data_IF_988647256846
#
_entry.id   IF_988647256846
#
_cell.length_a   1.000
_cell.length_b   1.000
_cell.length_c   1.000
_cell.angle_alpha   90.00
_cell.angle_beta   90.00
_cell.angle_gamma   90.00
#
_symmetry.space_group_name_H-M   'P 1'
#
loop_
_entity.id
_entity.type
_entity.pdbx_description
1 polymer ?
#
# COMPACT_ATOMS: atom_id res chain seq x y z
N UNK A 1 -15.52 20.44 -17.94
CA UNK A 1 -15.53 20.71 -16.82
C UNK A 1 -14.01 21.29 -16.18
N UNK A 2 -13.10 22.41 -16.54
CA UNK A 2 -11.54 22.37 -15.80
C UNK A 2 -11.46 21.90 -14.46
N UNK A 3 -10.89 21.05 -13.61
CA UNK A 3 -10.13 20.96 -12.92
C UNK A 3 -8.97 22.22 -12.97
N UNK A 4 -9.43 22.66 -11.65
CA UNK A 4 -8.29 24.07 -11.10
C UNK A 4 -7.34 22.77 -10.64
N UNK A 5 -5.95 23.31 -10.82
CA UNK A 5 -4.69 22.86 -10.59
C UNK A 5 -4.76 23.61 -8.88
N UNK A 6 -4.61 22.96 -7.95
CA UNK A 6 -4.51 23.65 -6.59
C UNK A 6 -2.40 23.59 -6.38
N UNK A 7 -1.79 24.66 -6.33
CA UNK A 7 -0.79 24.99 -6.01
C UNK A 7 -0.28 24.72 -4.21
N UNK A 8 0.79 24.09 -4.42
CA UNK A 8 1.46 23.65 -2.58
C UNK A 8 1.01 24.96 -1.76
N UNK A 9 0.66 26.10 -2.79
CA UNK A 9 0.88 27.61 -1.44
C UNK A 9 -0.49 27.37 -1.06
N UNK A 10 -1.78 26.93 -2.04
CA UNK A 10 -3.05 26.92 -2.22
C UNK A 10 -4.07 25.97 -0.85
N UNK A 11 -2.76 24.91 -0.89
CA UNK A 11 -3.17 24.00 0.34
C UNK A 11 -2.77 24.34 1.79
N UNK A 12 -1.72 25.20 1.80
CA UNK A 12 -1.09 25.85 3.07
C UNK A 12 -1.83 27.06 3.31
N UNK A 13 -2.61 27.57 2.57
CA UNK A 13 -3.35 28.68 2.59
C UNK A 13 -5.05 28.16 3.31
N UNK A 14 -5.39 27.44 2.73
CA UNK A 14 -6.86 26.31 3.12
C UNK A 14 -6.61 25.59 4.57
N UNK A 15 -5.51 25.23 4.57
CA UNK A 15 -5.03 24.91 5.91
C UNK A 15 -5.15 25.96 6.97
N UNK A 16 -4.31 26.94 6.69
CA UNK A 16 -4.02 28.05 7.88
C UNK A 16 -4.90 29.66 7.70
N UNK A 17 -6.18 29.39 6.27
CA UNK A 17 -7.30 30.52 6.95
C UNK A 17 -8.43 29.94 7.25
N UNK A 18 -8.33 28.99 8.35
CA UNK A 18 -9.87 28.55 8.59
C UNK A 18 -9.88 29.14 10.29
N UNK A 19 -9.21 30.31 10.38
CA UNK A 19 -9.38 31.01 11.73
C UNK A 19 -9.64 32.98 11.28
N UNK A 20 -10.80 33.33 10.96
CA UNK A 20 -11.55 34.43 10.88
C UNK A 20 -12.89 34.32 10.07
N UNK A 21 -13.88 33.87 10.58
CA UNK A 21 -15.03 34.87 10.40
C UNK A 21 -16.09 34.06 11.09
N UNK A 22 -16.85 35.00 12.03
CA UNK A 22 -17.61 34.48 12.87
C UNK A 22 -18.69 35.05 12.42
N UNK A 23 -19.99 34.12 12.06
CA UNK A 23 -21.29 34.33 12.05
C UNK A 23 -21.99 33.22 11.14
N UNK A 24 -22.84 32.13 12.06
CA UNK A 24 -23.85 31.47 11.94
C UNK A 24 -23.78 30.20 12.79
N UNK A 25 -24.56 30.77 13.94
CA UNK A 25 -24.51 28.79 14.91
C UNK A 25 -25.20 27.78 13.39
N UNK A 26 -25.66 26.90 12.76
CA UNK A 26 -25.93 25.80 12.24
C UNK A 26 -24.78 24.85 12.43
N UNK A 27 -25.64 23.73 13.19
CA UNK A 27 -25.41 22.46 13.58
C UNK A 27 -23.87 21.89 12.96
N UNK A 28 -23.03 22.31 13.20
CA UNK A 28 -21.46 21.64 12.92
C UNK A 28 -21.36 21.43 13.73
N UNK A 29 -21.70 19.94 14.64
CA UNK A 29 -21.19 18.92 15.22
C UNK A 29 -19.54 19.43 15.81
N UNK A 30 -19.42 19.66 16.80
CA UNK A 30 -17.67 20.42 17.47
C UNK A 30 -16.73 19.33 16.85
N UNK A 31 -16.26 20.19 15.31
CA UNK A 31 -14.60 19.18 15.29
C UNK A 31 -13.60 18.66 16.44
N UNK A 32 -13.79 17.98 16.64
CA UNK A 32 -12.66 17.71 17.79
C UNK A 32 -10.87 18.47 17.32
N UNK A 33 -10.39 18.86 18.49
CA UNK A 33 -9.44 20.01 17.84
C UNK A 33 -8.18 18.85 16.93
N UNK A 34 -8.53 16.98 17.68
CA UNK A 34 -7.64 16.66 16.73
C UNK A 34 -8.18 15.44 15.84
N UNK A 35 -7.74 15.46 14.83
CA UNK A 35 -8.55 14.84 13.92
C UNK A 35 -8.04 13.01 13.95
N UNK A 36 -9.07 11.97 14.26
CA UNK A 36 -8.03 10.68 13.71
C UNK A 36 -7.12 10.59 12.17
N UNK A 37 -6.44 9.52 11.86
CA UNK A 37 -5.90 9.55 11.21
C UNK A 37 -5.68 8.03 10.46
N UNK A 38 -6.40 7.82 9.45
CA UNK A 38 -6.87 6.45 8.74
C UNK A 38 -4.91 6.50 7.81
N UNK A 39 -4.10 5.74 7.98
CA UNK A 39 -2.73 5.72 6.93
C UNK A 39 -2.86 4.48 6.24
N UNK A 40 -3.16 4.16 5.09
CA UNK A 40 -3.23 3.17 4.52
C UNK A 40 -1.69 3.22 3.37
N UNK A 41 -0.42 2.06 3.49
CA UNK A 41 0.38 1.47 2.89
C UNK A 41 0.17 0.65 2.27
N UNK A 42 0.33 0.64 0.78
CA UNK A 42 0.21 -0.80 -0.25
C UNK A 42 1.67 -0.93 -0.91
N UNK A 43 1.28 -1.87 -0.71
CA UNK A 43 3.37 -2.71 -1.34
C UNK A 43 3.17 -2.55 -2.76
N UNK A 44 4.25 -2.09 -3.38
CA UNK A 44 4.67 -2.31 -4.96
C UNK A 44 3.21 -1.93 -6.34
N UNK A 45 2.42 -0.46 -5.22
CA UNK A 45 1.58 0.04 -5.96
C UNK A 45 1.87 0.97 -6.80
N UNK A 46 1.79 0.35 -8.30
CA UNK A 46 2.06 1.67 -9.18
C UNK A 46 0.72 2.30 -9.76
N UNK A 47 1.28 3.81 -9.85
CA UNK A 47 -0.06 4.91 -10.21
C UNK A 47 -0.31 4.53 -11.51
N UNK A 48 -0.87 3.09 -12.18
CA UNK A 48 -1.95 2.42 -13.10
C UNK A 48 -3.15 2.49 -12.39
N UNK A 49 -3.88 3.18 -12.04
CA UNK A 49 -5.21 2.95 -11.33
C UNK A 49 -6.10 3.96 -12.17
N UNK A 50 -7.28 3.86 -12.14
CA UNK A 50 -8.66 4.35 -12.94
C UNK A 50 -8.33 6.07 -12.80
N UNK A 51 -8.05 6.47 -11.35
CA UNK A 51 -7.79 7.83 -10.42
C UNK A 51 -6.79 8.80 -11.68
N UNK A 52 -5.53 7.85 -12.18
CA UNK A 52 -4.43 8.13 -12.74
C UNK A 52 -5.10 8.63 -14.62
N UNK A 53 -6.06 7.59 -14.59
CA UNK A 53 -6.60 7.44 -16.41
C UNK A 53 -5.78 6.01 -16.66
N UNK A 54 -5.50 5.10 -16.30
CA UNK A 54 -5.06 3.68 -16.53
C UNK A 54 -6.32 3.24 -16.50
N UNK A 55 -7.35 2.93 -18.03
CA UNK A 55 -8.23 2.34 -18.46
C UNK A 55 -8.54 1.10 -17.92
N UNK A 56 -7.47 -0.06 -18.04
CA UNK A 56 -7.87 -1.33 -18.26
C UNK A 56 -8.23 -1.23 -16.64
N UNK A 57 -7.46 -0.68 -15.53
CA UNK A 57 -7.80 -0.85 -13.80
C UNK A 57 -8.87 -0.96 -13.69
N UNK A 58 -9.49 -1.67 -12.65
CA UNK A 58 -10.63 -1.83 -12.04
C UNK A 58 -10.08 -1.14 -10.41
N UNK A 59 -10.32 -0.07 -10.22
CA UNK A 59 -9.77 0.47 -8.59
C UNK A 59 -10.87 1.80 -8.35
N UNK A 60 -12.16 0.88 -7.87
CA UNK A 60 -13.21 2.23 -7.67
C UNK A 60 -13.50 2.51 -6.24
N UNK A 61 -12.66 1.74 -5.26
CA UNK A 61 -12.62 2.64 -4.17
C UNK A 61 -11.88 3.12 -3.97
N UNK A 62 -10.47 2.96 -4.34
CA UNK A 62 -9.46 3.88 -4.51
C UNK A 62 -9.78 5.62 -5.52
N UNK A 63 -10.35 4.87 -6.53
CA UNK A 63 -10.56 6.36 -7.25
C UNK A 63 -11.85 6.79 -6.99
N UNK A 64 -12.77 6.77 -6.14
CA UNK A 64 -13.75 7.44 -5.51
C UNK A 64 -12.76 8.13 -3.87
N UNK A 65 -11.74 7.77 -3.78
CA UNK A 65 -11.30 8.41 -2.19
C UNK A 65 -10.33 9.11 -3.12
N UNK A 66 -9.56 8.99 -4.24
CA UNK A 66 -9.25 10.18 -5.13
C UNK A 66 -10.01 11.62 -5.24
N UNK A 67 -11.34 11.42 -6.01
CA UNK A 67 -11.86 11.93 -6.37
C UNK A 67 -13.08 12.52 -5.00
N UNK A 68 -12.85 12.20 -3.98
CA UNK A 68 -13.40 12.55 -2.64
C UNK A 68 -12.37 13.58 -1.50
N UNK A 69 -10.76 13.66 -2.72
CA UNK A 69 -9.61 14.40 -1.62
C UNK A 69 -8.44 14.98 -2.93
N UNK A 70 -7.52 15.30 -2.74
CA UNK A 70 -6.02 15.49 -2.58
C UNK A 70 -5.70 13.95 -3.96
N UNK A 71 -5.36 13.99 -5.54
CA UNK A 71 -4.98 13.59 -5.66
C UNK A 71 -3.53 14.02 -6.11
N UNK A 72 -2.20 13.35 -5.93
CA UNK A 72 -0.83 13.68 -6.42
C UNK A 72 -0.77 13.37 -7.39
N UNK A 73 -0.53 13.65 -8.34
CA UNK A 73 0.07 13.16 -9.91
C UNK A 73 1.62 13.07 -10.09
N UNK A 74 2.43 13.64 -9.14
CA UNK A 74 3.58 13.56 -9.34
C UNK A 74 4.41 13.63 -7.94
N UNK A 75 4.18 11.97 -7.29
CA UNK A 75 4.87 11.96 -6.29
C UNK A 75 5.70 10.65 -6.21
N UNK A 76 7.23 10.83 -5.84
CA UNK A 76 7.88 9.62 -6.38
C UNK A 76 8.58 9.39 -4.73
N UNK A 77 8.69 7.77 -4.64
CA UNK A 77 9.64 7.00 -3.67
C UNK A 77 10.80 7.74 -3.81
N UNK A 78 11.80 7.60 -2.80
CA UNK A 78 12.85 8.06 -2.73
C UNK A 78 14.21 6.81 -2.78
N UNK A 79 13.86 5.67 -2.57
CA UNK A 79 14.55 4.70 -3.16
C UNK A 79 13.58 3.42 -3.77
N UNK A 80 13.53 2.77 -5.09
CA UNK A 80 12.45 1.93 -4.91
C UNK A 80 12.13 0.45 -4.69
N UNK A 81 12.88 0.25 -3.21
CA UNK A 81 12.39 -0.77 -2.88
C UNK A 81 11.93 -0.62 -1.21
N UNK A 82 11.44 -1.76 -1.14
CA UNK A 82 10.34 -2.00 0.19
C UNK A 82 10.74 -0.69 1.28
N UNK A 83 12.02 -1.36 2.48
CA UNK A 83 12.51 -1.22 3.04
C UNK A 83 13.01 0.47 3.17
N UNK A 84 13.79 0.38 2.52
CA UNK A 84 14.01 1.67 1.88
C UNK A 84 13.31 2.76 2.07
N UNK A 85 12.21 2.62 0.95
CA UNK A 85 11.22 3.68 0.56
C UNK A 85 10.41 4.19 1.93
N UNK A 86 9.78 2.92 2.59
CA UNK A 86 8.88 2.96 4.17
C UNK A 86 9.75 3.77 4.99
N UNK A 87 10.74 3.23 5.55
CA UNK A 87 12.08 3.81 6.06
C UNK A 87 12.48 5.62 6.08
N UNK A 88 12.61 6.08 4.95
CA UNK A 88 12.73 6.98 4.56
C UNK A 88 11.07 8.33 4.54
N UNK A 89 10.11 7.75 4.14
CA UNK A 89 8.45 8.29 4.35
C UNK A 89 8.05 7.99 5.83
N UNK A 90 8.27 7.12 6.61
CA UNK A 90 7.86 6.97 8.04
C UNK A 90 8.71 7.53 8.91
N UNK A 91 10.24 8.11 8.73
CA UNK A 91 10.75 9.20 9.08
C UNK A 91 10.93 10.30 9.26
N UNK A 92 10.67 10.76 7.47
CA UNK A 92 10.71 12.14 7.00
C UNK A 92 11.94 12.11 6.76
N UNK A 93 12.92 10.80 6.53
CA UNK A 93 14.44 11.64 6.76
C UNK A 93 14.95 11.19 5.49
N UNK A 94 15.65 11.32 4.19
CA UNK A 94 16.36 11.31 2.64
C UNK A 94 17.35 10.21 3.31
N UNK A 95 17.08 9.16 2.40
CA UNK A 95 18.35 8.29 2.30
C UNK A 95 19.98 8.49 2.10
N UNK A 96 21.03 8.10 2.02
CA UNK A 96 22.40 8.32 2.09
C UNK A 96 23.08 6.92 1.62
N UNK A 97 23.97 7.43 0.80
CA UNK A 97 24.63 5.97 0.21
C UNK A 97 24.81 5.22 1.43
N UNK A 98 24.70 4.72 2.82
CA UNK A 98 25.17 4.31 3.82
C UNK A 98 23.78 4.25 4.40
N UNK A 99 22.75 4.83 4.59
CA UNK A 99 21.29 4.97 5.25
C UNK A 99 20.40 4.82 4.30
N UNK A 100 19.31 3.94 4.63
CA UNK A 100 17.96 3.79 3.86
C UNK A 100 18.58 3.31 2.39
N UNK A 101 19.36 2.02 2.00
CA UNK A 101 19.66 1.31 0.81
C UNK A 101 18.60 0.34 0.46
N UNK A 102 18.47 -0.98 1.36
CA UNK A 102 18.30 -1.87 1.15
C UNK A 102 16.99 -2.34 1.31
N UNK A 103 16.31 -3.61 0.32
CA UNK A 103 14.93 -4.04 1.20
C UNK A 103 14.63 -4.36 2.68
N UNK A 104 16.06 -4.83 3.28
CA UNK A 104 15.88 -5.26 4.33
C UNK A 104 15.96 -4.25 5.46
N UNK A 105 16.34 -3.19 5.24
CA UNK A 105 16.11 -1.28 6.25
C UNK A 105 15.81 -1.72 7.27
N UNK A 106 16.40 -1.20 8.24
CA UNK A 106 15.49 -1.10 9.58
C UNK A 106 15.73 0.09 9.71
N UNK A 107 14.89 1.10 10.35
CA UNK A 107 14.98 2.74 10.31
C UNK A 107 15.56 2.94 11.60
N UNK A 108 15.40 2.35 12.22
CA UNK A 108 15.49 2.17 14.12
C UNK A 108 17.54 2.08 13.97
N UNK A 109 17.22 1.10 12.93
CA UNK A 109 19.13 0.50 13.02
C UNK A 109 19.90 1.73 12.50
N UNK A 110 19.27 2.09 11.27
CA UNK A 110 19.92 2.92 10.08
C UNK A 110 19.58 4.60 10.96
N UNK A 111 19.32 4.78 11.87
CA UNK A 111 19.24 5.84 12.54
C UNK A 111 18.30 5.94 13.82
N UNK A 112 19.37 5.41 14.83
CA UNK A 112 18.91 5.43 16.18
C UNK A 112 18.67 6.85 16.52
N UNK A 113 17.26 6.74 17.29
CA UNK A 113 16.27 7.81 18.10
C UNK A 113 15.65 8.64 16.89
N UNK A 114 16.40 8.44 15.49
CA UNK A 114 14.91 8.91 14.86
C UNK A 114 13.33 8.86 14.98
N UNK A 115 12.58 9.83 14.99
CA UNK A 115 11.72 10.44 15.17
C UNK A 115 10.18 10.05 14.02
N UNK A 116 9.97 8.51 14.39
CA UNK A 116 8.86 8.07 13.66
C UNK A 116 7.39 8.51 13.05
N UNK A 117 6.85 8.82 12.06
CA UNK A 117 5.44 9.41 12.31
C UNK A 117 4.22 8.72 13.36
N UNK A 118 4.89 7.28 13.45
CA UNK A 118 3.93 6.68 14.59
C UNK A 118 4.21 7.84 16.03
N UNK A 119 5.21 7.41 16.39
CA UNK A 119 6.25 8.04 17.57
C UNK A 119 5.18 9.37 17.80
N UNK A 120 5.58 10.59 16.44
CA UNK A 120 5.20 11.76 16.93
C UNK A 120 3.77 11.88 17.25
N UNK A 121 2.73 10.98 16.60
CA UNK A 121 1.43 10.61 16.87
C UNK A 121 1.23 10.31 18.35
N UNK A 122 2.13 9.28 18.73
CA UNK A 122 1.99 8.73 20.13
C UNK A 122 2.40 9.91 21.07
N UNK A 123 3.47 10.55 21.21
CA UNK A 123 3.85 11.60 22.01
C UNK A 123 2.48 12.71 21.79
N UNK A 124 1.80 12.92 21.20
CA UNK A 124 0.67 13.87 20.85
C UNK A 124 -0.49 13.65 21.20
N UNK A 125 -0.70 12.17 21.75
CA UNK A 125 -1.82 11.74 22.78
C UNK A 125 -2.76 10.62 21.65
N UNK A 126 -2.30 10.41 20.44
CA UNK A 126 -3.21 9.17 19.78
C UNK A 126 -2.50 8.29 20.25
N UNK A 127 -3.85 7.29 19.99
CA UNK A 127 -3.56 5.99 20.02
C UNK A 127 -3.22 5.42 18.96
N UNK A 128 -2.04 4.86 19.02
CA UNK A 128 -1.14 4.41 17.65
C UNK A 128 -1.03 2.86 17.62
N UNK A 129 -1.75 2.14 16.20
CA UNK A 129 -1.97 1.00 16.27
C UNK A 129 -0.96 0.83 14.55
N UNK A 130 -0.73 -0.25 14.77
CA UNK A 130 0.12 -1.18 13.18
C UNK A 130 -0.66 -2.36 12.82
N UNK A 131 -1.49 -2.35 11.51
CA UNK A 131 -1.65 -3.88 11.15
C UNK A 131 -1.03 -4.25 9.82
N UNK A 132 -0.59 -4.85 9.32
CA UNK A 132 0.15 -5.92 8.26
C UNK A 132 1.98 -5.03 7.94
N UNK A 133 1.61 -4.92 6.97
CA UNK A 133 2.81 -4.25 5.86
C UNK A 133 3.54 -2.58 6.53
N UNK A 134 3.05 -2.23 7.20
CA UNK A 134 3.41 -1.26 7.87
C UNK A 134 5.00 -0.43 7.82
N UNK A 135 5.76 -0.75 8.65
CA UNK A 135 7.21 -1.10 8.19
C UNK A 135 7.78 -2.29 7.97
N UNK A 136 8.62 -2.40 6.97
CA UNK A 136 9.31 -3.59 6.33
C UNK A 136 9.66 -5.02 7.31
N UNK A 137 9.81 -4.12 8.59
CA UNK A 137 9.84 -5.19 9.46
C UNK A 137 8.68 -5.07 10.58
N UNK A 138 8.36 -5.95 11.24
CA UNK A 138 6.89 -5.79 11.86
C UNK A 138 7.53 -5.22 13.75
N UNK A 139 8.76 -5.26 13.99
CA UNK A 139 9.77 -4.71 14.93
C UNK A 139 9.98 -3.41 15.05
N UNK A 140 10.58 -2.86 13.49
CA UNK A 140 11.28 -1.81 13.15
C UNK A 140 9.89 -0.51 14.23
N UNK A 141 11.01 0.35 14.92
CA UNK A 141 9.94 1.66 15.70
C UNK A 141 8.99 1.42 15.82
N UNK A 142 9.12 0.15 17.29
CA UNK A 142 8.11 -0.42 17.80
C UNK A 142 7.64 0.41 19.04
N UNK A 143 8.35 1.37 19.59
CA UNK A 143 8.13 2.26 20.47
C UNK A 143 7.14 3.57 19.93
N UNK A 144 7.16 3.32 18.83
CA UNK A 144 6.07 4.32 18.38
C UNK A 144 4.84 4.15 18.17
N UNK A 145 3.97 2.38 18.89
CA UNK A 145 3.35 2.04 18.19
C UNK A 145 2.74 1.94 19.82
N UNK A 146 1.23 1.75 20.40
CA UNK A 146 0.70 1.86 21.24
C UNK A 146 0.40 0.66 22.00
N UNK A 147 0.43 -0.55 20.77
CA UNK A 147 0.58 -2.01 21.04
C UNK A 147 1.11 -2.75 19.92
N UNK A 148 0.91 -4.24 20.46
CA UNK A 148 2.38 -4.66 19.32
C UNK A 148 2.06 -4.56 18.04
N UNK A 149 2.31 -3.98 16.83
CA UNK A 149 2.74 -4.40 15.36
C UNK A 149 1.90 -5.57 15.29
N UNK A 150 0.35 -5.46 14.74
CA UNK A 150 -0.02 -6.79 14.26
C UNK A 150 0.02 -7.16 12.96
N UNK A 151 0.04 -8.64 12.71
CA UNK A 151 0.52 -9.03 11.13
C UNK A 151 -0.31 -10.39 11.57
N UNK A 152 -0.86 -10.55 10.06
CA UNK A 152 -1.78 -12.19 10.18
C UNK A 152 -0.13 -13.55 10.31
N UNK A 153 -0.87 -14.08 10.95
CA UNK A 153 -0.07 -16.10 11.20
C UNK A 153 0.00 -16.47 9.75
N UNK A 154 1.23 -17.12 9.49
CA UNK A 154 1.35 -17.82 8.35
C UNK A 154 2.71 -16.86 7.39
N UNK A 155 2.81 -18.07 6.67
CA UNK A 155 3.53 -17.85 5.51
C UNK A 155 3.17 -16.72 4.87
N UNK A 156 3.72 -15.11 4.42
CA UNK A 156 3.41 -13.57 3.69
C UNK A 156 3.00 -14.12 2.18
N UNK A 157 3.63 -14.86 1.99
CA UNK A 157 3.59 -15.51 0.38
C UNK A 157 1.87 -16.21 0.57
N UNK A 158 1.63 -16.67 1.13
CA UNK A 158 -0.51 -17.60 1.40
C UNK A 158 -0.82 -17.95 0.44
N UNK A 159 0.08 -19.00 0.25
CA UNK A 159 -1.26 -19.91 -0.93
C UNK A 159 -1.88 -20.45 -0.49
N UNK A 160 -3.29 -20.58 -1.34
CA UNK A 160 -4.31 -21.53 -0.58
C UNK A 160 -4.33 -23.06 -1.61
N UNK A 161 -4.09 -23.14 -3.06
CA UNK A 161 -3.96 -23.51 -3.64
C UNK A 161 -2.92 -24.72 -2.85
N UNK A 162 -3.17 -26.38 -3.00
CA UNK A 162 -2.30 -27.49 -2.39
C UNK A 162 -1.15 -27.52 -2.87
N UNK A 163 -1.32 -27.71 -4.23
CA UNK A 163 -0.19 -28.13 -5.18
C UNK A 163 0.90 -26.72 -5.44
N UNK A 164 0.81 -25.35 -4.84
CA UNK A 164 1.24 -24.63 -4.98
C UNK A 164 2.28 -24.38 -3.43
N UNK A 165 1.11 -24.59 -2.66
CA UNK A 165 1.98 -25.03 -1.15
C UNK A 165 2.92 -25.94 -1.17
N UNK A 166 3.04 -26.71 -2.00
CA UNK A 166 3.39 -28.00 -1.71
C UNK A 166 4.97 -27.81 -2.60
N UNK A 167 4.71 -26.82 -3.94
CA UNK A 167 6.01 -26.42 -4.10
C UNK A 167 6.42 -25.55 -3.63
N UNK A 168 5.96 -24.24 -3.14
CA UNK A 168 6.25 -23.74 -2.28
C UNK A 168 6.86 -24.44 -0.55
N UNK A 169 6.71 -25.23 -0.40
CA UNK A 169 7.26 -25.96 0.82
C UNK A 169 9.15 -26.61 0.44
N UNK A 170 8.76 -27.13 -1.16
CA UNK A 170 10.19 -27.99 -1.35
C UNK A 170 11.15 -26.77 -1.51
N UNK A 171 10.88 -25.33 -1.88
CA UNK A 171 11.47 -24.23 -2.38
C UNK A 171 12.45 -23.98 -1.45
N UNK A 172 13.68 -23.89 -1.61
CA UNK A 172 14.88 -23.37 -0.53
C UNK A 172 14.48 -21.64 -0.12
N UNK A 173 13.78 -21.02 -0.95
CA UNK A 173 13.17 -19.76 -0.59
C UNK A 173 11.76 -19.64 -0.24
N UNK A 174 11.37 -20.65 0.14
CA UNK A 174 9.98 -20.87 0.34
C UNK A 174 8.45 -20.37 -0.79
N UNK A 175 9.13 -19.99 -2.23
CA UNK A 175 8.52 -19.58 -2.83
C UNK A 175 7.87 -20.69 -4.20
N UNK A 176 6.68 -20.45 -4.32
CA UNK A 176 5.93 -21.07 -5.15
C UNK A 176 5.85 -20.78 -6.75
N UNK A 177 4.79 -21.06 -7.13
CA UNK A 177 4.78 -19.47 -8.23
C UNK A 177 4.37 -18.39 -8.44
N UNK A 178 4.98 -17.88 -8.92
CA UNK A 178 4.17 -16.01 -9.01
C UNK A 178 3.29 -15.61 -9.34
N UNK A 179 2.48 -16.23 -8.71
CA UNK A 179 1.00 -16.19 -9.30
C UNK A 179 -0.09 -17.51 -8.74
N UNK A 180 -1.21 -16.81 -7.87
CA UNK A 180 -2.45 -17.81 -7.87
C UNK A 180 -3.56 -17.40 -7.63
N UNK A 181 -4.30 -17.75 -8.63
CA UNK A 181 -5.92 -17.47 -8.21
C UNK A 181 -7.05 -19.27 -7.89
N UNK A 182 -6.83 -18.31 -6.80
CA UNK A 182 -8.13 -19.66 -5.87
C UNK A 182 -9.45 -19.24 -5.57
N UNK A 183 -10.10 -20.34 -5.57
CA UNK A 183 -11.58 -20.09 -5.36
C UNK A 183 -11.90 -19.93 -4.14
N UNK A 184 -11.13 -18.85 -3.30
CA UNK A 184 -11.55 -18.88 -1.83
C UNK A 184 -12.82 -17.00 -1.60
N UNK A 185 -12.62 -17.08 -0.13
CA UNK A 185 -12.66 -15.94 0.16
C UNK A 185 -12.06 -15.10 0.44
N UNK A 186 -12.44 -13.92 0.40
CA UNK A 186 -11.57 -12.71 0.49
C UNK A 186 -10.35 -12.75 1.89
N UNK A 187 -10.60 -13.15 3.09
CA UNK A 187 -10.31 -13.69 4.18
C UNK A 187 -9.00 -14.59 4.52
N UNK A 188 -9.16 -15.67 2.93
CA UNK A 188 -8.54 -16.39 3.26
C UNK A 188 -6.88 -15.67 2.59
N UNK A 189 -6.96 -14.98 2.19
CA UNK A 189 -5.54 -14.54 2.04
C UNK A 189 -5.16 -13.18 2.81
N UNK A 190 -4.18 -12.66 3.17
CA UNK A 190 -3.21 -11.72 3.70
C UNK A 190 -4.05 -10.72 3.87
N UNK A 191 -4.34 -10.17 3.07
CA UNK A 191 -4.88 -8.33 2.97
C UNK A 191 -6.62 -8.59 3.42
N UNK A 192 -7.10 -9.68 3.26
CA UNK A 192 -8.19 -9.74 3.09
C UNK A 192 -8.40 -9.79 5.20
N UNK A 193 -7.62 -10.80 5.77
CA UNK A 193 -7.02 -10.52 7.31
C UNK A 193 -6.77 -9.13 7.93
N UNK A 194 -5.68 -8.79 7.08
CA UNK A 194 -5.42 -7.19 7.36
C UNK A 194 -6.88 -6.18 7.91
N UNK A 195 -7.49 -6.37 6.52
CA UNK A 195 -8.98 -5.29 6.67
C UNK A 195 -9.84 -5.88 7.18
N UNK A 196 -9.94 -7.19 7.90
CA UNK A 196 -10.99 -7.73 9.22
C UNK A 196 -10.12 -7.27 10.20
N UNK A 197 -8.84 -7.06 11.15
CA UNK A 197 -8.45 -6.49 12.12
C UNK A 197 -8.88 -4.98 11.65
N UNK A 198 -8.68 -4.15 10.69
CA UNK A 198 -8.95 -2.95 10.73
C UNK A 198 -9.90 -2.19 11.00
N UNK A 199 -11.02 -3.06 10.08
CA UNK A 199 -12.51 -3.10 10.36
C UNK A 199 -12.81 -3.15 12.30
N UNK A 200 -11.83 -4.03 12.46
CA UNK A 200 -12.38 -4.90 14.37
C UNK A 200 -11.64 -3.65 14.98
N UNK A 201 -10.22 -3.31 14.49
CA UNK A 201 -10.06 -1.48 15.77
C UNK A 201 -10.52 -1.11 15.25
N UNK A 202 -11.15 -0.51 14.32
CA UNK A 202 -12.09 0.81 14.27
C UNK A 202 -13.05 0.71 14.63
N UNK A 203 -13.97 -0.56 14.79
CA UNK A 203 -15.21 -0.35 16.20
C UNK A 203 -14.67 -0.37 17.39
N UNK A 204 -13.62 -0.95 17.63
CA UNK A 204 -12.56 -0.82 19.01
C UNK A 204 -12.73 0.60 19.11
N UNK A 205 -11.93 1.52 18.47
CA UNK A 205 -11.13 2.87 18.33
C UNK A 205 -12.65 3.78 18.77
N UNK A 206 -13.88 3.34 17.85
CA UNK A 206 -14.88 4.38 18.03
C UNK A 206 -15.09 4.58 19.50
N UNK A 207 -15.20 3.41 20.31
CA UNK A 207 -15.34 3.69 21.51
C UNK A 207 -14.74 4.39 22.61
N UNK A 208 -13.28 4.90 22.28
CA UNK A 208 -12.56 5.48 23.05
C UNK A 208 -12.90 6.60 22.61
N UNK A 209 -12.13 7.75 23.32
CA UNK A 209 -12.33 9.05 23.36
C UNK A 209 -11.12 10.18 22.87
N UNK A 210 -9.89 9.68 23.06
CA UNK A 210 -8.63 9.63 22.25
C UNK A 210 -8.53 9.64 20.46
N UNK A 211 -7.93 10.53 20.04
CA UNK A 211 -7.78 10.24 18.63
C UNK A 211 -7.00 9.38 18.59
N UNK A 212 -7.27 8.77 17.36
CA UNK A 212 -6.46 7.38 16.92
C UNK A 212 -5.35 7.94 15.03
N UNK A 213 -4.26 6.48 15.44
CA UNK A 213 -3.66 6.94 14.22
C UNK A 213 -3.63 5.37 13.74
N UNK A 214 -4.59 4.93 12.82
CA UNK A 214 -4.48 3.57 12.69
C UNK A 214 -3.53 3.22 11.61
N UNK A 215 -2.68 2.70 11.17
CA UNK A 215 -1.69 2.41 10.47
C UNK A 215 -1.99 0.95 9.49
N UNK A 216 -2.58 0.52 8.30
CA UNK A 216 -2.68 -0.44 7.66
C UNK A 216 -1.74 -0.69 6.91
N UNK A 217 -1.08 -1.71 6.29
CA UNK A 217 -0.18 -1.60 5.50
C UNK A 217 -0.50 -2.99 4.69
N UNK A 218 -1.38 -2.95 3.58
CA UNK A 218 -1.66 -4.27 2.86
C UNK A 218 -0.05 -4.69 2.01
N UNK A 219 0.01 -5.98 1.73
CA UNK A 219 0.59 -6.37 0.97
C UNK A 219 0.72 -6.59 -0.87
N UNK A 220 -0.65 -6.71 -0.95
CA UNK A 220 -0.67 -6.50 -2.27
C UNK A 220 -0.71 -5.54 -3.36
N UNK A 221 -0.11 -5.24 -4.37
CA UNK A 221 0.38 -6.56 -5.63
C UNK A 221 1.56 -6.53 -4.91
N UNK A 222 1.93 -6.74 -4.53
CA UNK A 222 3.67 -7.44 -3.97
C UNK A 222 3.36 -8.84 -4.44
N UNK A 223 4.29 -9.31 -5.20
CA UNK A 223 4.70 -11.07 -5.25
C UNK A 223 4.75 -11.86 -4.16
N UNK A 224 4.09 -12.80 -4.35
CA UNK A 224 3.44 -13.82 -5.73
C UNK A 224 1.87 -13.08 -5.90
N UNK A 225 1.14 -12.91 -7.10
CA UNK A 225 0.06 -12.36 -7.32
C UNK A 225 -0.95 -12.96 -6.92
N UNK A 226 -1.18 -13.38 -5.33
CA UNK A 226 -2.36 -14.16 -5.43
C UNK A 226 -3.28 -13.69 -4.67
N UNK A 227 -4.08 -13.73 -5.13
CA UNK A 227 -5.57 -13.16 -4.80
C UNK A 227 -7.30 -14.34 -5.76
N UNK A 228 -7.96 -14.16 -4.38
CA UNK A 228 -9.36 -14.73 -5.40
C UNK A 228 -9.70 -14.50 -6.63
N UNK A 229 -9.93 -15.63 -7.00
CA UNK A 229 -10.52 -15.66 -8.71
C UNK A 229 -11.36 -14.81 -9.30
N UNK A 230 -12.29 -14.38 -8.36
CA UNK A 230 -13.02 -13.36 -8.96
C UNK A 230 -12.93 -12.16 -8.90
N UNK A 231 -11.16 -11.89 -8.76
CA UNK A 231 -10.42 -11.07 -8.93
C UNK A 231 -9.48 -10.78 -10.40
N UNK A 232 -9.46 -11.86 -10.66
CA UNK A 232 -8.73 -12.86 -11.57
C UNK A 232 -9.98 -12.54 -12.91
N UNK A 233 -10.99 -13.26 -12.71
CA UNK A 233 -12.05 -12.89 -13.60
C UNK A 233 -12.35 -11.46 -14.26
N UNK A 234 -12.60 -10.53 -13.27
CA UNK A 234 -12.54 -9.25 -14.06
C UNK A 234 -11.93 -8.41 -15.25
N UNK A 235 -10.90 -9.84 -15.39
CA UNK A 235 -9.68 -9.49 -16.51
C UNK A 235 -10.07 -10.54 -17.41
N UNK A 236 -9.64 -9.69 -19.24
CA UNK A 236 -9.72 -10.78 -20.03
C UNK A 236 -7.92 -10.75 -20.33
N UNK A 237 -7.29 -11.86 -20.16
CA UNK A 237 -5.95 -11.51 -20.97
C UNK A 237 -5.83 -11.20 -21.63
N UNK A 238 -5.87 -11.84 -22.80
CA UNK A 238 -5.83 -11.33 -24.52
C UNK A 238 -5.90 -9.90 -24.26
N UNK A 239 -6.92 -9.41 -23.95
CA UNK A 239 -6.51 -7.73 -23.71
C UNK A 239 -6.00 -7.09 -22.87
N UNK A 240 -5.17 -7.53 -22.46
CA UNK A 240 -3.89 -6.52 -21.42
C UNK A 240 -3.18 -6.48 -22.06
N UNK A 241 -2.79 -5.33 -22.44
CA UNK A 241 -1.66 -4.39 -23.03
C UNK A 241 -0.35 -4.66 -22.56
N UNK A 242 0.75 -5.63 -22.91
CA UNK A 242 1.60 -4.97 -22.55
C UNK A 242 2.85 -3.66 -22.72
N UNK A 243 3.89 -3.33 -22.25
CA UNK A 243 4.87 -2.13 -22.35
C UNK A 243 4.86 -2.00 -24.04
N UNK A 244 4.58 -0.41 -24.39
CA UNK A 244 4.77 -0.07 -25.66
C UNK A 244 6.34 -0.13 -25.85
N UNK A 245 7.10 -0.03 -24.90
CA UNK A 245 8.80 0.43 -24.82
C UNK A 245 9.71 -0.93 -24.31
N UNK A 246 9.88 -2.24 -24.86
CA UNK A 246 10.41 -3.45 -24.01
C UNK A 246 11.60 -3.23 -24.36
N UNK A 247 12.34 -2.36 -24.51
CA UNK A 247 13.69 -2.55 -24.89
C UNK A 247 14.36 -1.59 -23.77
N UNK A 248 15.54 -1.94 -23.71
CA UNK A 248 16.50 -0.96 -23.29
C UNK A 248 16.51 0.10 -23.51
N UNK A 249 16.61 1.51 -22.90
CA UNK A 249 16.46 2.72 -22.68
C UNK A 249 18.27 3.23 -23.89
N UNK A 250 17.98 3.75 -24.71
CA UNK A 250 19.60 4.14 -25.86
C UNK A 250 20.10 4.80 -24.59
N UNK A 251 21.62 4.21 -24.24
CA UNK A 251 22.42 5.36 -23.72
C UNK A 251 22.53 4.39 -21.98
N UNK A 252 21.65 4.02 -21.68
CA UNK A 252 21.65 3.13 -19.92
C UNK A 252 22.52 2.59 -19.72
N UNK A 253 23.36 2.71 -18.80
CA UNK A 253 24.43 2.03 -18.27
C UNK A 253 23.84 1.04 -17.81
N UNK A 254 24.58 -0.02 -17.64
CA UNK A 254 24.36 -1.64 -17.60
C UNK A 254 23.54 -1.52 -15.74
N UNK A 255 24.42 -0.72 -15.17
CA UNK A 255 24.00 -0.65 -13.52
C UNK A 255 22.56 -0.39 -13.32
N UNK A 256 22.24 0.37 -14.05
CA UNK A 256 20.45 0.96 -14.69
C UNK A 256 19.43 -0.51 -14.92
N UNK A 257 19.88 -0.95 -15.21
CA UNK A 257 19.51 -2.06 -15.58
C UNK A 257 19.31 -3.59 -14.50
N UNK A 258 17.79 -3.63 -13.91
CA UNK A 258 18.23 -4.25 -12.80
C UNK A 258 17.08 -6.04 -13.16
N UNK A 259 17.55 -6.89 -12.93
CA UNK A 259 17.74 -8.66 -13.74
C UNK A 259 16.17 -8.51 -13.15
N UNK A 260 15.66 -7.86 -11.97
CA UNK A 260 14.14 -8.64 -11.50
C UNK A 260 14.53 -10.33 -10.35
N UNK A 261 15.53 -9.62 -9.80
CA UNK A 261 16.18 -11.42 -8.83
C UNK A 261 15.02 -11.73 -7.96
N UNK A 262 14.10 -10.87 -7.46
CA UNK A 262 12.83 -11.25 -6.81
C UNK A 262 11.70 -12.17 -7.61
N UNK A 263 11.71 -11.82 -8.57
CA UNK A 263 10.64 -12.42 -9.54
C UNK A 263 11.45 -13.69 -10.01
N UNK A 264 12.81 -14.23 -10.58
CA UNK A 264 13.31 -15.00 -10.58
C UNK A 264 14.01 -16.07 -9.43
N UNK A 265 13.61 -15.72 -8.49
CA UNK A 265 13.06 -17.11 -7.41
C UNK A 265 12.21 -17.76 -7.63
N UNK A 266 11.03 -17.48 -8.23
CA UNK A 266 9.56 -18.21 -8.03
C UNK A 266 9.34 -19.27 -8.86
N UNK A 267 8.82 -20.44 -9.12
CA UNK A 267 8.95 -21.34 -9.73
C UNK A 267 8.04 -21.65 -10.86
N UNK A 268 9.05 -21.83 -11.50
CA UNK A 268 8.72 -21.78 -13.26
C UNK A 268 8.89 -20.54 -13.91
N UNK A 269 9.34 -19.60 -13.06
CA UNK A 269 10.17 -18.49 -13.89
C UNK A 269 11.38 -19.00 -14.16
N UNK A 270 12.23 -18.23 -15.68
CA UNK A 270 13.62 -18.64 -16.12
C UNK A 270 14.41 -17.71 -15.49
N UNK A 271 15.78 -18.27 -14.66
CA UNK A 271 16.86 -17.77 -14.09
C UNK A 271 17.24 -16.43 -15.06
N UNK A 272 17.27 -16.33 -15.73
CA UNK A 272 17.98 -15.18 -17.09
C UNK A 272 17.37 -15.00 -18.51
N UNK A 273 17.49 -13.69 -18.71
CA UNK A 273 17.26 -13.48 -20.10
C UNK A 273 15.41 -13.10 -20.08
N UNK A 274 14.79 -13.01 -21.54
CA UNK A 274 13.43 -11.98 -21.32
C UNK A 274 12.32 -13.29 -21.11
N UNK A 275 11.36 -12.74 -20.26
CA UNK A 275 10.47 -13.21 -20.17
C UNK A 275 9.44 -13.84 -21.56
N UNK A 276 8.79 -14.60 -22.29
CA UNK A 276 7.52 -14.70 -23.37
C UNK A 276 6.48 -13.46 -23.12
N UNK A 277 6.04 -13.27 -23.69
CA UNK A 277 4.86 -12.02 -23.86
C UNK A 277 4.00 -12.51 -23.25
N UNK A 278 3.29 -13.78 -23.05
CA UNK A 278 2.50 -14.89 -22.63
C UNK A 278 2.98 -14.74 -21.11
N UNK A 279 3.72 -15.34 -20.52
CA UNK A 279 4.43 -14.87 -19.26
C UNK A 279 4.11 -13.58 -18.73
N UNK A 280 4.78 -12.50 -19.38
CA UNK A 280 4.38 -11.39 -19.31
C UNK A 280 3.15 -10.58 -18.99
N UNK A 281 2.26 -11.07 -19.75
CA UNK A 281 1.13 -11.01 -19.78
C UNK A 281 0.16 -11.57 -18.91
N UNK A 282 0.46 -12.65 -18.21
CA UNK A 282 -0.03 -13.45 -17.06
C UNK A 282 0.58 -12.93 -16.10
N UNK A 283 1.38 -12.33 -15.60
CA UNK A 283 1.92 -11.92 -14.66
C UNK A 283 1.31 -9.88 -14.32
N UNK A 284 1.39 -9.87 -15.52
CA UNK A 284 0.26 -8.14 -15.68
C UNK A 284 -0.90 -8.74 -14.93
N UNK A 285 -1.77 -9.72 -15.67
CA UNK A 285 -3.37 -10.17 -15.06
C UNK A 285 -2.64 -10.54 -13.51
N UNK A 286 -2.27 -11.14 -13.60
CA UNK A 286 -2.17 -11.08 -11.62
C UNK A 286 -1.84 -10.26 -11.25
N UNK A 287 -0.85 -9.14 -11.20
CA UNK A 287 -1.13 -7.63 -10.39
C UNK A 287 -2.37 -7.16 -10.97
N UNK A 288 -2.81 -6.70 -12.04
CA UNK A 288 -4.04 -6.31 -11.81
C UNK A 288 -5.27 -6.67 -10.79
N UNK A 289 -5.64 -8.07 -10.80
CA UNK A 289 -6.38 -9.06 -10.26
C UNK A 289 -5.95 -8.65 -8.87
N UNK A 290 -4.74 -9.05 -7.98
CA UNK A 290 -4.21 -7.76 -6.34
C UNK A 290 -4.36 -6.73 -6.53
N UNK A 291 -4.14 -5.79 -7.23
CA UNK A 291 -4.46 -4.33 -7.16
C UNK A 291 -6.38 -3.98 -7.36
N UNK A 292 -6.97 -4.69 -7.65
CA UNK A 292 -8.44 -4.95 -7.56
C UNK A 292 -9.11 -5.61 -6.65
N UNK A 293 -7.95 -6.31 -6.54
CA UNK A 293 -8.41 -7.01 -4.78
C UNK A 293 -8.15 -6.56 -3.55
N UNK A 294 -6.72 -5.76 -3.90
CA UNK A 294 -6.56 -4.47 -2.43
C UNK A 294 -7.35 -3.38 -2.81
N UNK A 295 -7.84 -2.82 -3.62
CA UNK A 295 -8.94 -1.81 -3.70
C UNK A 295 -10.21 -2.22 -2.98
N UNK A 296 -10.92 -3.60 -3.10
CA UNK A 296 -11.80 -4.36 -2.51
C UNK A 296 -11.73 -3.82 -1.16
N UNK A 297 -10.57 -4.58 0.04
CA UNK A 297 -9.94 -4.69 0.78
C UNK A 297 -10.12 -3.46 1.45
N UNK A 298 -9.26 -2.06 0.65
CA UNK A 298 -9.63 -0.55 1.23
C UNK A 298 -10.84 -0.10 1.76
N UNK A 299 -11.97 -0.65 0.18
CA UNK A 299 -13.25 0.30 0.44
C UNK A 299 -13.88 -0.87 1.47
N UNK A 300 -14.00 -1.75 1.89
CA UNK A 300 -14.45 -2.65 3.17
C UNK A 300 -13.93 -1.55 4.53
N UNK A 301 -13.01 -1.09 4.54
CA UNK A 301 -12.28 -0.69 5.30
C UNK A 301 -12.91 0.98 5.70
N UNK A 302 -12.85 1.86 3.94
CA UNK A 302 -13.59 3.20 4.16
C UNK A 302 -15.18 2.94 4.90
N UNK A 303 -15.98 2.48 4.13
CA UNK A 303 -16.93 1.48 4.26
C UNK A 303 -17.43 1.72 5.95
N UNK A 304 -17.01 1.10 6.44
CA UNK A 304 -16.73 0.63 7.90
C UNK A 304 -16.44 2.20 8.74
N UNK A 305 -15.56 2.77 8.39
CA UNK A 305 -15.12 4.13 8.59
C UNK A 305 -16.15 5.41 8.65
N UNK A 306 -16.99 4.75 7.80
CA UNK A 306 -18.51 5.86 6.74
C UNK A 306 -19.38 4.98 8.17
N UNK A 307 -19.68 3.88 7.83
CA UNK A 307 -20.68 3.52 8.85
C UNK A 307 -20.84 3.43 10.54
N UNK A 308 -19.23 4.07 11.33
CA UNK A 308 -18.81 4.10 12.43
C UNK A 308 -19.16 5.50 12.41
N UNK A 309 -19.51 6.58 11.61
CA UNK A 309 -19.67 8.29 11.48
C UNK A 309 -17.96 8.35 12.09
N UNK A 310 -17.05 8.08 11.66
CA UNK A 310 -15.71 8.22 11.73
C UNK A 310 -15.44 9.07 10.77
N UNK A 311 -15.74 9.21 9.33
CA UNK A 311 -15.09 9.58 8.03
C UNK A 311 -14.97 11.58 8.00
N UNK A 312 -16.02 11.84 8.90
CA UNK A 312 -16.02 13.85 8.42
C UNK A 312 -14.88 13.93 9.84
N UNK A 313 -14.30 13.51 10.69
CA UNK A 313 -13.39 13.68 11.88
C UNK A 313 -12.07 12.96 11.48
N UNK A 314 -11.51 12.34 10.44
CA UNK A 314 -10.45 11.07 9.87
C UNK A 314 -9.93 11.60 8.73
N UNK A 315 -8.66 11.64 8.81
CA UNK A 315 -7.73 12.20 7.19
C UNK A 315 -7.45 10.67 7.30
N UNK A 316 -7.76 10.69 5.78
CA UNK A 316 -7.30 9.33 5.12
C UNK A 316 -6.19 9.69 4.15
N UNK A 317 -5.04 8.79 4.30
CA UNK A 317 -4.13 8.64 3.62
C UNK A 317 -3.50 7.47 2.81
N UNK A 318 -3.58 7.43 1.60
CA UNK A 318 -3.46 6.24 0.97
C UNK A 318 -1.96 6.38 0.25
N UNK A 319 -1.27 5.75 -0.23
CA UNK A 319 0.22 5.45 -0.61
C UNK A 319 0.76 4.46 -0.99
N UNK A 320 1.50 4.41 -2.31
CA UNK A 320 2.16 3.40 -2.94
C UNK A 320 3.95 3.52 -1.95
N UNK A 321 4.25 2.48 -1.80
CA UNK A 321 5.79 2.60 -1.26
C UNK A 321 6.76 2.70 -2.25
N UNK A 322 6.78 2.13 -3.22
CA UNK A 322 7.54 2.02 -4.61
C UNK A 322 6.42 0.98 -6.02
N UNK A 323 6.71 0.57 -6.80
CA UNK A 323 6.13 -0.13 -7.79
C UNK A 323 6.94 -0.71 -8.27
N UNK A 324 6.47 -1.50 -9.24
CA UNK A 324 7.02 -3.29 -10.15
C UNK A 324 6.82 -2.83 -11.54
N UNK A 325 8.04 -3.39 -12.14
CA UNK A 325 8.21 -3.16 -13.73
C UNK A 325 7.74 -4.70 -13.90
N UNK A 326 6.98 -5.15 -14.88
CA UNK A 326 6.58 -6.60 -14.87
C UNK A 326 6.83 -6.84 -16.53
N UNK A 327 8.06 -5.82 -17.49
CA UNK A 327 8.66 -6.76 -18.57
C UNK A 327 9.86 -6.17 -18.29
#
# INVERSE_FOLDING_TARGET
MSVSHLSRRDFIRAVGLGAVAGFSTSVFGQQKEHPNVLFIAVDDLRPQLGCYGHKQMISPNIDRLAAEGVLFTRSYCNVPVCGASRASLLTGVRPKRDRFVGYDTWAEKDLPGALSIAKHFKSHGYHTISNGKVFHHARDCHDGWSEAAWRPTGAWRDYQLKENVEIAAKSPKHAGPPYEAAAVADNAYYDGKIADKGISDLRRLKKQDKPFFLAMGFLKPHLPFNAPQKYWDMYKREGINLADNPFRPKGAPDAAIHNWGELRAYHGIPAKGRLTDEMARTLVHGYYACVSYTDAQIGRVLKELERLGLRDNTVVILWGDHGWNLR
#
